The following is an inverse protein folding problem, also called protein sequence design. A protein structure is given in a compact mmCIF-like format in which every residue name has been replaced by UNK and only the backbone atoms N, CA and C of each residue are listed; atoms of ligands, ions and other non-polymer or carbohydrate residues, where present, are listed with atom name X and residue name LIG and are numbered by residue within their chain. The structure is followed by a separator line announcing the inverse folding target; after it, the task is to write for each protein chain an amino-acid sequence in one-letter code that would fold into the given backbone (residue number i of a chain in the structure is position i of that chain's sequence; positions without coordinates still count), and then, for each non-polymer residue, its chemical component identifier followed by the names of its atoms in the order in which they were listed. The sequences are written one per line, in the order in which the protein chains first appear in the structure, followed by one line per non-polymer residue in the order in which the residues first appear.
data_IF_654062926695
#
_entry.id   IF_654062926695
#
_cell.length_a   1.000
_cell.length_b   1.000
_cell.length_c   1.000
_cell.angle_alpha   90.00
_cell.angle_beta   90.00
_cell.angle_gamma   90.00
#
_symmetry.space_group_name_H-M   'P 1'
#
loop_
_entity.id
_entity.type
_entity.pdbx_description
1 polymer ?
#
# COMPACT_ATOMS: atom_id res chain seq x y z
N UNK A 1 30.52 -52.95 43.00
CA UNK A 1 31.17 -51.44 43.09
C UNK A 1 30.30 -51.00 43.34
N UNK A 2 30.18 -50.16 44.64
CA UNK A 2 28.69 -49.01 44.77
C UNK A 2 29.67 -47.55 45.06
N UNK A 3 29.06 -46.48 44.04
CA UNK A 3 29.72 -45.43 43.55
C UNK A 3 29.05 -44.67 44.56
N UNK A 4 29.15 -44.70 45.86
CA UNK A 4 28.99 -43.72 46.66
C UNK A 4 29.54 -42.13 46.47
N UNK A 5 28.94 -41.28 46.10
CA UNK A 5 29.73 -39.98 45.98
C UNK A 5 29.28 -39.37 47.67
N UNK A 6 31.01 -38.84 47.52
CA UNK A 6 30.25 -38.27 48.98
C UNK A 6 29.54 -36.59 48.92
N UNK A 7 29.34 -36.82 50.00
CA UNK A 7 28.26 -35.35 50.27
C UNK A 7 28.80 -34.03 49.65
N UNK A 8 29.90 -33.93 49.76
CA UNK A 8 30.32 -32.56 49.65
C UNK A 8 31.01 -32.77 48.18
N UNK A 9 30.98 -33.93 47.29
CA UNK A 9 31.24 -33.51 45.80
C UNK A 9 29.95 -33.45 45.79
N UNK A 10 28.88 -33.86 45.75
CA UNK A 10 27.36 -33.33 45.64
C UNK A 10 26.92 -32.16 45.62
N UNK A 11 27.64 -31.17 46.96
CA UNK A 11 27.57 -30.23 47.08
C UNK A 11 28.18 -29.03 46.14
N UNK A 12 29.40 -29.67 45.64
CA UNK A 12 30.19 -28.65 44.70
C UNK A 12 30.02 -28.84 43.41
N UNK A 13 29.24 -30.44 42.94
CA UNK A 13 28.50 -30.76 41.55
C UNK A 13 27.55 -29.37 41.51
N UNK A 14 26.82 -29.48 42.41
CA UNK A 14 25.32 -28.64 42.57
C UNK A 14 25.79 -27.32 42.22
N UNK A 15 27.13 -26.51 42.80
CA UNK A 15 27.12 -25.41 42.99
C UNK A 15 28.12 -24.77 41.72
N UNK A 16 29.10 -26.32 41.02
CA UNK A 16 29.33 -25.87 39.73
C UNK A 16 27.93 -26.15 38.68
N UNK A 17 26.89 -26.72 38.96
CA UNK A 17 25.58 -26.54 37.94
C UNK A 17 24.51 -25.31 38.08
N UNK A 18 25.10 -24.83 39.58
CA UNK A 18 24.04 -23.21 39.71
C UNK A 18 24.96 -22.17 39.05
N UNK A 19 26.25 -22.38 39.27
CA UNK A 19 27.12 -21.10 38.54
C UNK A 19 26.99 -21.15 36.99
N UNK A 20 26.64 -22.72 36.29
CA UNK A 20 27.12 -22.25 34.78
C UNK A 20 25.59 -21.93 34.20
N UNK A 21 24.40 -22.38 34.85
CA UNK A 21 22.72 -21.92 35.26
C UNK A 21 22.78 -20.25 34.92
N UNK A 22 23.40 -19.77 36.02
CA UNK A 22 23.20 -18.52 36.18
C UNK A 22 24.11 -17.60 35.56
N UNK A 23 25.32 -18.09 34.37
CA UNK A 23 26.17 -17.65 33.59
C UNK A 23 24.90 -17.89 32.10
N UNK A 24 24.66 -19.16 32.37
CA UNK A 24 23.61 -19.32 30.95
C UNK A 24 22.09 -18.26 30.43
N UNK A 25 21.45 -17.66 31.75
CA UNK A 25 21.00 -16.97 32.03
C UNK A 25 21.29 -15.68 31.68
N UNK A 26 22.37 -15.37 32.33
CA UNK A 26 23.02 -13.75 32.20
C UNK A 26 23.46 -13.89 30.46
N UNK A 27 23.45 -14.54 29.89
CA UNK A 27 24.04 -14.50 28.21
C UNK A 27 22.57 -14.79 27.50
N UNK A 28 21.60 -15.22 28.19
CA UNK A 28 20.22 -15.31 27.35
C UNK A 28 19.57 -13.91 27.09
N UNK A 29 19.81 -13.43 29.17
CA UNK A 29 19.21 -11.99 29.15
C UNK A 29 19.96 -11.11 27.84
N UNK A 30 21.15 -10.89 27.93
CA UNK A 30 22.05 -9.99 27.47
C UNK A 30 21.85 -10.25 25.69
N UNK A 31 21.83 -11.28 24.91
CA UNK A 31 21.12 -11.81 23.84
C UNK A 31 19.44 -10.71 23.60
N UNK A 32 18.64 -11.24 24.96
CA UNK A 32 17.32 -10.55 24.51
C UNK A 32 17.50 -9.54 24.48
N UNK A 33 18.20 -8.69 24.80
CA UNK A 33 18.09 -6.87 25.17
C UNK A 33 18.93 -6.66 23.86
N UNK A 34 19.86 -7.11 23.60
CA UNK A 34 20.97 -6.88 22.04
C UNK A 34 19.66 -6.77 21.01
N UNK A 35 19.06 -8.59 21.39
CA UNK A 35 17.68 -8.27 19.65
C UNK A 35 16.42 -6.89 20.44
N UNK A 36 16.07 -6.51 21.23
CA UNK A 36 15.42 -5.74 21.54
C UNK A 36 15.61 -4.05 21.45
N UNK A 37 17.39 -3.82 21.29
CA UNK A 37 17.42 -3.05 20.72
C UNK A 37 17.92 -2.40 19.20
N UNK A 38 18.21 -3.88 18.41
CA UNK A 38 18.14 -3.70 16.99
C UNK A 38 16.50 -3.82 16.75
N UNK A 39 15.73 -4.17 16.97
CA UNK A 39 14.47 -4.11 17.20
C UNK A 39 13.86 -2.60 16.99
N UNK A 40 14.41 -2.03 18.12
CA UNK A 40 14.04 -0.76 18.31
C UNK A 40 14.69 0.29 17.25
N UNK A 41 15.98 -0.01 17.22
CA UNK A 41 16.51 0.65 15.86
C UNK A 41 16.17 0.80 14.75
N UNK A 42 15.75 -0.54 14.28
CA UNK A 42 15.23 -1.02 12.83
C UNK A 42 13.53 -0.08 12.93
N UNK A 43 12.80 -0.12 13.85
CA UNK A 43 11.55 0.71 14.16
C UNK A 43 11.95 2.26 13.84
N UNK A 44 12.92 2.57 14.56
CA UNK A 44 13.27 4.07 14.96
C UNK A 44 13.51 4.91 13.73
N UNK A 45 14.22 3.80 12.58
CA UNK A 45 14.51 4.17 11.14
C UNK A 45 13.91 4.31 10.33
N UNK A 46 13.09 3.07 10.70
CA UNK A 46 11.65 2.85 9.51
C UNK A 46 10.30 4.14 9.11
N UNK A 47 10.37 4.47 11.05
CA UNK A 47 9.53 5.79 11.32
C UNK A 47 10.12 6.78 10.76
N UNK A 48 11.77 6.59 10.48
CA UNK A 48 12.25 7.98 9.81
C UNK A 48 12.07 7.91 8.63
N UNK A 49 11.76 7.13 8.16
CA UNK A 49 11.28 6.92 6.63
C UNK A 49 12.66 6.63 6.16
N UNK A 50 13.44 5.86 6.71
CA UNK A 50 15.46 5.73 6.28
C UNK A 50 15.37 4.01 5.80
N UNK A 51 14.39 3.07 6.47
CA UNK A 51 14.10 1.28 6.06
C UNK A 51 13.10 1.16 5.46
N UNK A 52 12.80 -0.16 4.69
CA UNK A 52 11.78 -0.03 4.34
C UNK A 52 11.51 -1.83 4.74
N UNK A 53 10.59 -1.79 6.09
CA UNK A 53 10.51 -3.32 6.44
C UNK A 53 9.01 -3.94 5.96
N UNK A 54 8.49 -3.79 5.24
CA UNK A 54 6.98 -3.49 4.52
C UNK A 54 6.92 -5.54 3.92
N UNK A 55 8.15 -5.29 3.52
CA UNK A 55 8.36 -6.64 2.25
C UNK A 55 8.49 -8.02 3.75
N UNK A 56 9.20 -7.68 5.18
CA UNK A 56 8.79 -8.63 5.91
C UNK A 56 7.56 -9.42 6.26
N UNK A 57 6.38 -8.16 6.03
CA UNK A 57 4.98 -8.32 6.42
C UNK A 57 4.11 -8.51 5.46
N UNK A 58 4.42 -8.87 3.27
CA UNK A 58 3.54 -9.31 2.83
C UNK A 58 4.32 -10.68 2.48
N UNK A 59 3.23 -11.53 2.11
CA UNK A 59 3.88 -12.98 1.90
C UNK A 59 3.83 -12.78 0.16
N UNK A 60 4.50 -12.13 -0.67
CA UNK A 60 4.12 -12.30 -2.16
C UNK A 60 4.49 -13.22 -2.98
N UNK A 61 4.30 -14.36 -2.20
CA UNK A 61 4.12 -15.73 -2.76
C UNK A 61 2.47 -15.78 -2.79
N UNK A 62 1.85 -15.70 -1.88
CA UNK A 62 0.66 -16.80 -1.33
C UNK A 62 -0.49 -15.28 -1.39
N UNK A 63 -0.14 -14.04 -1.41
CA UNK A 63 -0.93 -13.05 -1.67
C UNK A 63 -1.34 -12.29 -2.93
N UNK A 64 -2.35 -11.72 -3.25
CA UNK A 64 -3.15 -10.99 -4.57
C UNK A 64 -1.89 -9.89 -4.39
N UNK A 65 -1.24 -9.98 -5.11
CA UNK A 65 -0.49 -8.66 -5.71
C UNK A 65 -0.51 -7.68 -7.08
N UNK A 66 -0.72 -6.71 -6.62
CA UNK A 66 -0.77 -5.58 -7.96
C UNK A 66 0.19 -4.49 -7.64
N UNK A 67 0.03 -3.74 -9.27
CA UNK A 67 0.87 -2.49 -8.79
C UNK A 67 -0.17 -1.45 -9.59
N UNK A 68 0.58 -0.61 -9.07
CA UNK A 68 0.34 1.00 -10.06
C UNK A 68 1.02 1.47 -10.61
N UNK A 69 0.56 2.27 -11.44
CA UNK A 69 1.43 2.72 -12.79
C UNK A 69 1.02 3.92 -13.49
N UNK A 70 2.18 4.61 -13.94
CA UNK A 70 1.64 6.29 -15.26
C UNK A 70 2.84 5.98 -16.17
N UNK A 71 2.64 7.37 -16.51
CA UNK A 71 3.33 7.69 -18.03
C UNK A 71 5.09 7.81 -17.43
N UNK A 72 5.41 7.95 -16.08
CA UNK A 72 6.52 7.43 -15.46
C UNK A 72 7.16 6.04 -15.59
N UNK A 73 6.59 5.31 -16.10
CA UNK A 73 7.02 3.77 -16.61
C UNK A 73 7.26 3.56 -17.82
N UNK A 74 6.74 4.70 -18.77
CA UNK A 74 6.49 4.70 -19.96
C UNK A 74 5.91 3.34 -20.67
N UNK A 75 6.54 2.66 -21.95
CA UNK A 75 6.26 1.44 -22.49
C UNK A 75 6.03 0.33 -21.57
N UNK A 76 5.16 -0.29 -21.04
CA UNK A 76 4.84 -1.45 -20.34
C UNK A 76 4.22 -2.72 -20.73
N UNK A 77 5.10 -3.77 -20.77
CA UNK A 77 4.65 -5.29 -21.07
C UNK A 77 3.93 -6.30 -19.75
N UNK A 78 3.05 -5.26 -20.14
CA UNK A 78 1.99 -6.29 -18.89
C UNK A 78 1.86 -7.65 -19.35
N UNK A 79 1.75 -8.53 -19.86
CA UNK A 79 2.47 -10.03 -19.70
C UNK A 79 3.95 -10.57 -19.01
N UNK A 80 4.62 -8.96 -19.02
CA UNK A 80 5.58 -9.36 -18.25
C UNK A 80 5.79 -9.50 -16.72
N UNK A 81 4.73 -8.06 -16.11
CA UNK A 81 3.84 -8.30 -15.30
C UNK A 81 3.35 -9.22 -14.65
N UNK A 82 2.18 -10.03 -15.52
CA UNK A 82 1.74 -11.44 -15.33
C UNK A 82 2.48 -12.03 -14.80
N UNK A 83 3.58 -12.37 -15.33
CA UNK A 83 4.94 -13.49 -15.33
C UNK A 83 5.57 -13.32 -14.25
N UNK A 84 5.14 -12.01 -13.25
CA UNK A 84 6.11 -11.78 -12.15
C UNK A 84 4.83 -11.58 -10.76
N UNK A 85 4.11 -12.67 -10.98
CA UNK A 85 3.08 -12.70 -9.96
C UNK A 85 1.92 -11.46 -9.59
N UNK A 86 2.12 -10.36 -10.47
CA UNK A 86 1.55 -8.90 -10.53
C UNK A 86 -0.34 -9.83 -11.16
N UNK A 87 -1.33 -9.54 -10.41
CA UNK A 87 -2.40 -10.01 -10.49
C UNK A 87 -3.70 -9.07 -10.75
N UNK A 88 -3.62 -7.53 -10.46
CA UNK A 88 -4.22 -6.50 -10.80
C UNK A 88 -3.04 -5.33 -11.30
N UNK A 89 -3.67 -4.90 -11.76
CA UNK A 89 -2.60 -2.96 -11.94
C UNK A 89 -3.75 -2.08 -11.81
N UNK A 90 -3.63 -0.51 -11.10
CA UNK A 90 -4.11 0.50 -11.51
C UNK A 90 -3.31 1.65 -12.60
N UNK A 91 -4.28 2.20 -12.50
CA UNK A 91 -3.30 3.03 -14.47
C UNK A 91 -3.67 4.12 -13.79
N UNK A 92 -2.89 4.78 -13.83
CA UNK A 92 -3.30 6.83 -13.78
C UNK A 92 -3.69 7.20 -15.08
N UNK A 93 -4.84 7.77 -14.96
CA UNK A 93 -5.34 8.11 -16.40
C UNK A 93 -5.63 10.00 -16.59
N UNK A 94 -5.88 10.74 -15.37
CA UNK A 94 -5.96 12.25 -15.20
C UNK A 94 -5.80 12.62 -13.93
N UNK A 95 -5.02 13.92 -14.17
CA UNK A 95 -4.88 14.83 -12.75
C UNK A 95 -5.78 16.21 -13.29
N UNK A 96 -6.42 16.55 -11.48
CA UNK A 96 -7.34 17.84 -11.90
C UNK A 96 -8.15 17.93 -13.05
N UNK A 97 -8.64 19.08 -13.44
CA UNK A 97 -10.06 19.24 -14.17
C UNK A 97 -9.04 18.99 -15.77
N UNK A 98 -8.30 18.74 -15.80
CA UNK A 98 -7.60 19.01 -17.59
C UNK A 98 -6.37 18.11 -18.11
N UNK A 99 -5.38 17.70 -16.77
CA UNK A 99 -4.40 17.18 -17.26
C UNK A 99 -4.70 15.05 -17.48
N UNK A 100 -4.09 14.80 -18.52
CA UNK A 100 -4.46 13.34 -18.82
C UNK A 100 -3.03 12.61 -19.04
N UNK A 101 -2.76 11.42 -18.75
CA UNK A 101 -1.52 10.77 -18.48
C UNK A 101 -1.65 10.04 -20.20
N UNK A 102 -0.48 10.59 -20.85
CA UNK A 102 0.00 10.51 -21.74
C UNK A 102 -0.20 9.06 -22.30
N UNK A 103 -0.06 8.02 -21.42
CA UNK A 103 0.62 6.36 -21.56
C UNK A 103 -1.00 5.98 -21.25
N UNK A 104 -1.39 6.43 -20.85
CA UNK A 104 -2.95 5.70 -20.28
C UNK A 104 -3.64 5.12 -21.46
N UNK A 105 -3.95 5.57 -22.38
CA UNK A 105 -5.05 5.18 -23.63
C UNK A 105 -4.13 3.33 -24.05
N UNK A 106 -2.94 3.82 -24.06
CA UNK A 106 -2.37 1.97 -24.12
C UNK A 106 -2.24 1.31 -23.46
N UNK A 107 -1.61 1.88 -22.14
CA UNK A 107 -1.44 1.06 -20.97
C UNK A 107 -3.08 0.32 -20.70
N UNK A 108 -4.10 0.74 -20.85
CA UNK A 108 -5.36 0.82 -20.71
C UNK A 108 -5.69 -0.39 -21.63
N UNK A 109 -5.41 -0.43 -22.69
CA UNK A 109 -5.36 -1.10 -24.05
C UNK A 109 -4.92 -2.93 -23.64
N UNK A 110 -3.47 -2.12 -23.74
CA UNK A 110 -2.21 -3.33 -22.73
C UNK A 110 -2.68 -4.27 -21.95
N UNK A 111 -3.30 -3.82 -20.69
CA UNK A 111 -3.58 -4.61 -19.65
C UNK A 111 -4.72 -5.53 -20.32
N UNK A 112 -5.68 -5.47 -20.85
CA UNK A 112 -7.15 -6.17 -21.27
C UNK A 112 -6.46 -7.38 -22.92
N UNK A 113 -5.75 -6.86 -23.22
CA UNK A 113 -4.65 -7.72 -24.24
C UNK A 113 -3.86 -8.74 -23.46
N UNK A 114 -3.09 -8.24 -22.25
CA UNK A 114 -2.54 -9.74 -21.46
C UNK A 114 -3.73 -10.58 -20.57
N UNK A 115 -4.93 -10.31 -20.59
CA UNK A 115 -5.97 -10.57 -19.85
C UNK A 115 -5.39 -9.88 -17.99
N UNK A 116 -4.97 -8.91 -17.58
CA UNK A 116 -4.20 -8.45 -16.83
C UNK A 116 -6.01 -7.90 -16.26
N UNK A 117 -6.14 -7.98 -14.63
CA UNK A 117 -7.22 -6.99 -14.40
C UNK A 117 -6.62 -5.66 -14.22
N UNK A 118 -7.45 -4.85 -14.49
CA UNK A 118 -7.09 -3.59 -14.60
C UNK A 118 -8.46 -2.46 -13.81
N UNK A 119 -8.01 -1.20 -13.06
CA UNK A 119 -8.56 -0.11 -13.06
C UNK A 119 -8.33 1.00 -13.29
N UNK A 120 -8.71 2.07 -13.59
CA UNK A 120 -7.98 3.66 -13.64
C UNK A 120 -7.78 4.55 -12.20
N UNK A 121 -7.30 5.24 -12.73
CA UNK A 121 -7.14 6.17 -11.16
C UNK A 121 -7.21 7.36 -11.42
N UNK A 122 -7.51 8.46 -10.99
CA UNK A 122 -7.47 9.84 -10.85
C UNK A 122 -6.87 10.70 -9.80
N UNK A 123 -5.82 11.31 -10.05
CA UNK A 123 -4.96 12.30 -8.72
C UNK A 123 -5.85 13.38 -9.26
N UNK A 124 -6.59 13.88 -7.19
CA UNK A 124 -7.21 13.97 -6.76
C UNK A 124 -6.71 15.85 -6.51
N UNK A 125 -6.73 16.87 -7.71
CA UNK A 125 -6.96 18.19 -7.08
C UNK A 125 -7.20 18.85 -5.97
N UNK A 126 -6.81 19.68 -5.44
CA UNK A 126 -6.51 20.46 -4.45
C UNK A 126 -7.57 22.06 -4.73
N UNK A 127 -6.65 22.52 -5.74
CA UNK A 127 -6.85 23.41 -7.18
C UNK A 127 -8.20 23.59 -7.82
N UNK A 128 -8.79 22.63 -7.81
CA UNK A 128 -10.07 22.29 -9.04
C UNK A 128 -11.33 21.86 -8.52
N UNK A 129 -12.46 22.39 -8.91
CA UNK A 129 -13.51 21.88 -8.67
C UNK A 129 -13.64 20.34 -8.81
N UNK A 130 -14.34 19.38 -8.01
CA UNK A 130 -14.63 18.04 -7.97
C UNK A 130 -15.23 17.49 -9.41
N UNK A 131 -16.24 18.07 -9.74
CA UNK A 131 -16.96 18.00 -10.81
C UNK A 131 -16.39 17.82 -12.03
N UNK A 132 -15.73 19.16 -12.60
CA UNK A 132 -14.37 19.12 -13.47
C UNK A 132 -13.37 18.04 -13.97
N UNK A 133 -13.29 17.66 -12.36
CA UNK A 133 -11.88 16.93 -12.32
C UNK A 133 -12.57 14.93 -12.77
N UNK A 134 -14.24 15.10 -12.34
CA UNK A 134 -14.76 13.93 -12.66
C UNK A 134 -15.41 13.88 -13.94
N UNK A 135 -15.52 15.05 -14.87
CA UNK A 135 -15.37 14.80 -16.36
C UNK A 135 -14.29 14.64 -16.51
N UNK A 136 -13.32 15.22 -16.77
CA UNK A 136 -11.97 15.13 -17.16
C UNK A 136 -11.69 13.55 -17.40
N UNK A 137 -11.80 12.43 -15.52
CA UNK A 137 -11.67 11.46 -15.44
C UNK A 137 -12.71 10.70 -16.56
N UNK A 138 -13.94 10.45 -16.36
CA UNK A 138 -14.76 9.90 -17.41
C UNK A 138 -14.36 10.37 -19.11
N UNK A 139 -14.13 10.85 -19.28
CA UNK A 139 -14.12 11.46 -20.82
C UNK A 139 -12.58 10.31 -21.14
N UNK A 140 -11.89 10.57 -20.28
CA UNK A 140 -10.65 10.20 -20.39
C UNK A 140 -10.53 8.28 -20.41
N UNK A 141 -11.64 7.64 -19.67
CA UNK A 141 -11.38 6.58 -19.03
C UNK A 141 -12.57 5.81 -20.14
N UNK A 142 -13.22 6.81 -20.47
CA UNK A 142 -14.61 6.53 -21.41
C UNK A 142 -16.00 5.70 -20.17
N UNK A 143 -16.90 5.37 -20.85
CA UNK A 143 -18.36 4.93 -20.21
C UNK A 143 -18.29 3.50 -19.67
N UNK A 144 -17.38 2.36 -20.61
CA UNK A 144 -17.84 1.39 -20.03
C UNK A 144 -16.27 1.08 -19.32
N UNK A 145 -17.11 1.02 -18.03
CA UNK A 145 -16.11 -0.27 -16.87
C UNK A 145 -16.16 -1.75 -16.71
N UNK A 146 -17.32 -2.29 -17.66
CA UNK A 146 -17.81 -3.44 -17.50
C UNK A 146 -16.22 -4.90 -17.27
N UNK A 147 -16.07 -5.32 -16.35
CA UNK A 147 -15.01 -6.59 -16.08
C UNK A 147 -13.71 -5.73 -15.77
N UNK A 148 -13.47 -4.12 -15.54
CA UNK A 148 -12.64 -3.82 -15.19
C UNK A 148 -12.99 -3.55 -13.27
N UNK A 149 -11.43 -3.36 -12.52
CA UNK A 149 -11.60 -2.76 -11.37
C UNK A 149 -12.34 -1.56 -11.10
N UNK A 150 -12.84 -0.95 -9.38
CA UNK A 150 -13.47 -0.07 -9.31
C UNK A 150 -12.25 1.14 -9.45
N UNK A 151 -13.51 2.12 -10.60
CA UNK A 151 -12.42 3.32 -10.48
C UNK A 151 -12.26 3.79 -9.18
N UNK A 152 -10.49 4.59 -8.98
CA UNK A 152 -9.94 5.04 -8.11
C UNK A 152 -9.77 6.43 -8.03
N UNK A 153 -9.62 7.01 -7.09
CA UNK A 153 -9.28 8.65 -6.77
C UNK A 153 -7.99 8.46 -5.41
N UNK A 154 -7.17 8.78 -5.99
CA UNK A 154 -5.99 9.36 -5.44
C UNK A 154 -5.91 11.20 -4.49
N UNK A 155 -6.15 10.45 -3.19
CA UNK A 155 -6.18 11.88 -2.54
C UNK A 155 -4.85 12.03 -1.56
N UNK A 156 -4.06 12.78 -1.89
CA UNK A 156 -2.51 12.97 -1.97
C UNK A 156 -2.01 14.26 -1.66
N UNK A 157 -1.14 14.76 -0.86
CA UNK A 157 -0.61 16.07 -0.96
C UNK A 157 0.82 15.96 -1.86
N UNK A 158 0.74 17.20 -2.54
CA UNK A 158 1.47 17.68 -3.86
C UNK A 158 2.32 19.34 -3.39
N UNK A 159 2.94 19.34 -4.17
CA UNK A 159 3.21 20.60 -4.14
C UNK A 159 4.21 21.42 -2.85
N UNK A 160 2.92 22.20 -2.34
CA UNK A 160 3.31 22.81 -0.57
C UNK A 160 2.11 22.54 -0.33
N UNK A 161 1.19 21.86 -0.47
CA UNK A 161 -0.21 21.45 0.06
C UNK A 161 0.14 20.75 2.01
N UNK A 162 1.94 19.99 1.88
CA UNK A 162 1.92 19.89 3.00
C UNK A 162 2.39 20.46 4.34
N UNK A 163 2.65 21.79 3.63
CA UNK A 163 2.89 23.11 4.36
C UNK A 163 1.91 23.92 4.30
N UNK A 164 0.68 24.25 3.48
CA UNK A 164 -0.01 24.96 3.37
C UNK A 164 -1.34 23.90 3.19
N UNK A 165 -1.87 22.92 4.21
CA UNK A 165 -3.02 22.21 3.43
C UNK A 165 -4.43 22.93 3.20
N UNK A 166 -4.53 22.25 2.62
CA UNK A 166 -6.27 22.77 2.25
C UNK A 166 -7.11 22.52 3.70
N UNK A 167 -8.64 23.45 3.24
CA UNK A 167 -9.40 23.07 4.11
C UNK A 167 -10.36 22.28 4.40
N UNK A 168 -10.38 21.18 5.57
CA UNK A 168 -11.13 20.38 5.56
C UNK A 168 -12.39 20.75 4.74
N UNK A 169 -13.12 21.21 5.27
CA UNK A 169 -14.33 21.51 4.16
C UNK A 169 -14.36 21.69 2.59
N UNK A 170 -13.45 22.57 2.65
CA UNK A 170 -13.53 22.39 0.59
C UNK A 170 -12.80 21.29 0.28
N UNK A 171 -12.29 20.25 0.87
CA UNK A 171 -11.68 19.01 0.43
C UNK A 171 -12.97 18.01 0.45
N UNK A 172 -13.58 18.08 1.24
CA UNK A 172 -14.79 17.31 1.88
C UNK A 172 -16.02 17.63 0.61
N UNK A 173 -15.84 18.98 0.64
CA UNK A 173 -17.09 19.80 -0.54
C UNK A 173 -16.64 19.15 -1.90
N UNK A 174 -15.09 19.36 -2.56
CA UNK A 174 -14.58 18.70 -3.88
C UNK A 174 -14.63 17.72 -3.95
N UNK A 175 -14.36 16.59 -3.28
CA UNK A 175 -14.20 15.24 -3.56
C UNK A 175 -15.39 14.43 -3.42
N UNK A 176 -16.17 15.13 -2.20
CA UNK A 176 -17.85 14.71 -3.00
C UNK A 176 -18.55 15.05 -3.84
N UNK A 177 -18.44 16.22 -4.51
CA UNK A 177 -18.51 16.51 -5.84
C UNK A 177 -18.13 15.24 -7.29
N UNK A 178 -16.46 15.07 -6.99
CA UNK A 178 -16.20 14.02 -7.70
C UNK A 178 -16.72 12.17 -7.56
N UNK A 179 -16.94 12.04 -6.27
CA UNK A 179 -17.12 10.79 -6.03
C UNK A 179 -18.60 10.58 -6.61
N UNK A 180 -19.08 11.60 -5.91
CA UNK A 180 -20.85 11.67 -6.63
C UNK A 180 -20.92 11.82 -7.88
N UNK A 181 -20.44 12.09 -8.73
CA UNK A 181 -20.59 12.25 -10.63
C UNK A 181 -19.79 10.90 -10.94
N UNK A 182 -18.87 10.75 -10.26
CA UNK A 182 -18.19 9.44 -10.62
C UNK A 182 -18.95 8.15 -10.54
N UNK A 183 -19.45 8.42 -9.29
CA UNK A 183 -20.63 7.23 -8.69
C UNK A 183 -21.91 7.03 -9.81
N UNK A 184 -22.72 8.35 -10.25
CA UNK A 184 -23.88 8.68 -11.21
C UNK A 184 -23.49 7.93 -12.50
N UNK A 185 -22.08 8.04 -13.01
CA UNK A 185 -21.80 8.00 -14.45
C UNK A 185 -21.30 5.77 -14.39
N UNK A 186 -21.03 5.28 -13.17
CA UNK A 186 -20.37 4.09 -13.56
C UNK A 186 -21.77 3.14 -12.53
N UNK A 187 -22.14 3.98 -12.02
CA UNK A 187 -22.54 3.36 -10.98
C UNK A 187 -22.41 2.57 -9.75
N UNK A 188 -21.28 2.61 -9.44
CA UNK A 188 -20.35 2.04 -8.84
C UNK A 188 -19.23 3.26 -7.59
N UNK A 189 -19.29 2.74 -6.68
CA UNK A 189 -18.61 3.47 -5.31
C UNK A 189 -17.22 3.63 -6.26
N UNK A 190 -16.56 4.73 -6.16
CA UNK A 190 -15.60 4.67 -6.26
C UNK A 190 -14.41 4.37 -5.60
N UNK A 191 -13.29 3.75 -5.12
CA UNK A 191 -12.31 3.58 -4.19
C UNK A 191 -11.13 4.93 -4.22
N UNK A 192 -11.41 4.94 -2.30
CA UNK A 192 -10.10 5.98 -2.14
C UNK A 192 -8.57 5.71 -2.08
N UNK A 193 -7.52 6.06 -2.55
CA UNK A 193 -6.47 6.02 -2.30
C UNK A 193 -6.05 7.00 -1.79
N UNK A 194 -5.30 6.66 -0.29
CA UNK A 194 -5.21 7.90 0.61
C UNK A 194 -3.68 7.48 1.26
N UNK A 195 -3.03 8.25 2.53
CA UNK A 195 -2.71 7.70 3.93
C UNK A 195 -3.57 7.86 4.45
N UNK A 196 -3.06 6.89 6.08
CA UNK A 196 -3.26 7.18 7.09
C UNK A 196 -3.79 8.84 7.69
N UNK A 197 -2.83 9.83 8.03
CA UNK A 197 -2.85 11.00 8.16
C UNK A 197 -3.96 12.02 7.61
N UNK A 198 -4.06 11.54 6.28
CA UNK A 198 -5.06 12.27 5.28
C UNK A 198 -6.01 11.63 5.57
N UNK A 199 -6.43 10.38 5.78
CA UNK A 199 -7.80 9.72 6.22
C UNK A 199 -8.45 10.48 7.10
N UNK A 200 -7.78 10.58 8.74
CA UNK A 200 -7.93 10.96 9.80
C UNK A 200 -8.05 12.54 9.67
N UNK A 201 -7.76 13.29 8.91
CA UNK A 201 -7.73 14.73 8.38
C UNK A 201 -9.06 15.07 8.21
N UNK A 202 -9.17 14.14 6.55
CA UNK A 202 -10.25 14.51 5.57
C UNK A 202 -11.38 13.89 5.36
N UNK A 203 -11.32 12.16 5.45
CA UNK A 203 -11.99 11.91 5.06
C UNK A 203 -12.35 11.04 6.03
N UNK A 204 -12.34 10.78 7.35
CA UNK A 204 -13.06 10.12 8.42
C UNK A 204 -14.45 10.82 8.54
N UNK A 205 -15.41 9.88 8.62
CA UNK A 205 -16.68 10.39 8.81
C UNK A 205 -17.79 10.44 7.72
N UNK A 206 -16.82 11.18 6.83
CA UNK A 206 -17.40 10.95 5.21
C UNK A 206 -17.80 10.67 4.44
N UNK A 207 -16.78 9.85 4.50
CA UNK A 207 -16.46 8.98 3.23
C UNK A 207 -15.96 7.40 4.32
N UNK A 208 -16.42 7.10 5.03
CA UNK A 208 -16.27 5.73 5.86
C UNK A 208 -16.74 4.80 4.96
N UNK A 209 -17.82 4.92 4.03
CA UNK A 209 -18.55 3.80 3.28
C UNK A 209 -17.38 3.59 2.19
N UNK A 210 -16.86 4.46 1.43
CA UNK A 210 -16.00 3.99 0.22
C UNK A 210 -14.96 2.65 0.51
N UNK A 211 -14.55 2.06 -0.26
CA UNK A 211 -13.56 1.33 -0.25
C UNK A 211 -12.18 1.72 -0.34
N UNK A 212 -11.16 1.51 0.64
CA UNK A 212 -9.80 2.08 0.78
C UNK A 212 -8.76 1.50 0.13
N UNK A 213 -7.85 2.13 -0.32
CA UNK A 213 -6.77 1.85 -1.24
C UNK A 213 -6.14 2.33 0.02
N UNK A 214 -4.84 1.67 0.90
CA UNK A 214 -4.63 3.18 1.71
C UNK A 214 -2.78 2.72 1.57
N UNK A 215 -1.92 3.81 1.65
CA UNK A 215 -0.11 3.87 1.70
C UNK A 215 0.29 3.81 3.00
N UNK A 216 1.37 2.80 3.00
CA UNK A 216 2.42 2.94 4.23
C UNK A 216 3.46 2.48 4.07
N UNK A 217 4.38 2.69 3.12
CA UNK A 217 5.96 2.13 2.79
C UNK A 217 7.17 1.79 3.86
N UNK A 218 6.81 2.36 4.72
CA UNK A 218 7.97 2.10 5.80
C UNK A 218 7.39 1.13 7.11
N UNK A 219 6.42 1.30 7.18
CA UNK A 219 6.04 0.35 8.53
C UNK A 219 4.73 0.12 8.14
N UNK A 220 4.45 -1.36 8.86
CA UNK A 220 2.94 -1.91 8.37
C UNK A 220 1.87 -1.07 8.16
N UNK A 221 0.73 -1.23 7.90
CA UNK A 221 -0.50 -0.21 7.29
C UNK A 221 -1.02 -0.59 9.30
N UNK A 222 -1.39 -1.69 9.44
CA UNK A 222 -2.28 -1.69 10.45
C UNK A 222 -1.45 -1.28 11.84
N UNK A 223 -0.31 -0.23 12.13
CA UNK A 223 0.06 0.34 12.70
C UNK A 223 0.14 1.67 12.91
N UNK A 224 -0.45 2.03 11.74
CA UNK A 224 -1.02 3.78 11.80
C UNK A 224 -2.47 3.79 11.72
N UNK A 225 -2.68 2.87 10.78
CA UNK A 225 -4.50 2.64 10.57
C UNK A 225 -5.25 1.71 10.73
N UNK A 226 -6.12 1.55 11.70
CA UNK A 226 -6.98 0.74 12.58
C UNK A 226 -8.59 0.20 11.58
N UNK A 227 -9.49 1.10 10.34
CA UNK A 227 -10.03 1.20 9.36
C UNK A 227 -9.84 -0.21 8.81
N UNK A 228 -11.27 -0.13 7.85
CA UNK A 228 -11.14 -1.42 6.87
C UNK A 228 -10.06 -0.75 5.72
N UNK A 229 -9.90 -1.61 5.09
CA UNK A 229 -8.93 -1.60 3.89
C UNK A 229 -9.15 -2.63 2.95
N UNK A 230 -9.08 -2.39 1.37
CA UNK A 230 -9.06 -3.12 0.55
C UNK A 230 -8.06 -3.39 -0.20
N UNK A 231 -6.96 -2.27 -0.21
CA UNK A 231 -5.66 -2.53 -0.99
C UNK A 231 -4.54 -2.09 -0.05
N UNK A 232 -4.12 -2.32 0.00
CA UNK A 232 -2.33 -1.76 0.62
C UNK A 232 -1.61 -1.72 0.07
N UNK A 233 -0.73 0.14 -0.54
CA UNK A 233 0.23 0.03 -1.18
C UNK A 233 1.38 0.15 -0.43
N UNK A 234 2.26 -1.10 -0.43
CA UNK A 234 3.40 -1.05 0.99
C UNK A 234 4.70 -1.35 1.03
N UNK A 235 4.35 -0.41 -0.97
CA UNK A 235 6.21 -0.51 -1.54
C UNK A 235 6.52 0.59 -2.50
N UNK A 236 6.80 1.43 -2.71
CA UNK A 236 7.23 2.31 -3.76
C UNK A 236 8.20 2.58 -4.34
N UNK A 237 9.18 1.42 -4.35
CA UNK A 237 10.30 0.87 -4.71
C UNK A 237 10.53 -0.57 -5.37
N UNK A 238 9.37 -0.97 -5.57
CA UNK A 238 9.37 -2.40 -6.72
C UNK A 238 10.36 -2.36 -7.44
N UNK A 239 10.89 -3.40 -7.95
CA UNK A 239 11.79 -3.32 -8.94
C UNK A 239 11.22 -5.21 -9.52
N UNK A 240 10.71 -4.30 -10.84
CA UNK A 240 10.17 -5.43 -12.04
C UNK A 240 10.54 -5.19 -12.96
N UNK A 241 10.60 -6.63 -14.48
CA UNK A 241 11.03 -6.41 -15.43
C UNK A 241 9.45 -5.69 -16.19
N UNK A 242 9.43 -5.25 -17.24
CA UNK A 242 8.58 -4.90 -18.36
C UNK A 242 8.55 -3.67 -18.54
N UNK A 243 9.35 -2.91 -18.07
CA UNK A 243 9.15 -1.17 -18.74
C UNK A 243 10.36 -0.49 -19.04
N UNK A 244 10.12 0.72 -19.62
CA UNK A 244 10.88 0.97 -20.15
C UNK A 244 11.51 2.80 -19.90
N UNK A 245 10.29 3.06 -19.29
CA UNK A 245 10.71 4.63 -18.01
C UNK A 245 12.31 4.88 -17.90
N UNK A 246 12.25 6.27 -17.50
CA UNK A 246 13.11 6.70 -16.57
C UNK A 246 13.34 6.51 -15.22
N UNK A 247 12.22 5.88 -14.64
CA UNK A 247 11.56 5.96 -13.19
C UNK A 247 12.54 3.98 -12.59
N UNK A 248 12.91 3.93 -12.66
CA UNK A 248 13.34 2.46 -11.72
C UNK A 248 12.31 2.18 -10.88
N UNK A 249 11.97 2.56 -10.13
CA UNK A 249 11.08 1.35 -9.22
C UNK A 249 9.48 1.71 -9.83
N UNK A 250 8.68 1.07 -9.78
CA UNK A 250 7.15 0.35 -9.68
C UNK A 250 6.81 0.08 -8.20
N UNK A 251 5.12 0.89 -7.84
CA UNK A 251 4.49 0.92 -6.55
C UNK A 251 4.02 -0.52 -6.39
N UNK A 252 3.99 -1.12 -5.62
CA UNK A 252 3.45 -2.60 -5.08
C UNK A 252 2.52 -2.73 -4.10
N UNK A 253 1.53 -3.22 -4.26
CA UNK A 253 0.09 -3.14 -4.03
C UNK A 253 -0.14 -4.74 -3.04
N UNK A 254 -0.87 -5.27 -2.31
CA UNK A 254 -1.28 -6.19 -2.05
C UNK A 254 -3.13 -5.94 -1.70
N UNK A 255 -3.84 -7.10 -1.83
CA UNK A 255 -4.91 -7.11 -1.56
C UNK A 255 -5.06 -7.63 -0.04
N UNK A 256 -6.18 -7.30 0.80
CA UNK A 256 -6.53 -7.33 2.06
C UNK A 256 -6.94 -8.93 2.17
N UNK A 257 -6.60 -9.63 2.88
CA UNK A 257 -7.49 -11.19 2.99
C UNK A 257 -8.58 -11.48 2.86
N UNK A 258 -9.12 -10.50 3.66
CA UNK A 258 -10.39 -10.46 3.78
C UNK A 258 -11.20 -10.25 2.36
N UNK A 259 -10.73 -9.76 1.39
CA UNK A 259 -11.45 -9.14 0.22
C UNK A 259 -10.92 -10.45 -1.04
N UNK A 260 -11.90 -10.38 -1.78
CA UNK A 260 -11.61 -11.26 -3.07
C UNK A 260 -11.50 -10.02 -4.15
N UNK A 261 -10.36 -10.81 -5.15
CA UNK A 261 -10.57 -9.43 -5.96
C UNK A 261 -11.47 -9.00 -6.87
N UNK A 262 -12.43 -10.04 -7.08
CA UNK A 262 -13.42 -10.19 -7.72
C UNK A 262 -14.46 -9.13 -7.55
N UNK A 263 -14.79 -8.98 -5.84
CA UNK A 263 -15.53 -7.48 -5.35
C UNK A 263 -15.21 -6.48 -5.95
N UNK A 264 -14.03 -6.49 -6.35
CA UNK A 264 -13.93 -5.27 -6.79
C UNK A 264 -14.11 -4.97 -8.65
N UNK A 265 -14.58 -5.95 -8.80
CA UNK A 265 -14.67 -5.70 -10.64
C UNK A 265 -16.23 -5.42 -10.61
N UNK A 266 -16.31 -4.52 -11.57
CA UNK A 266 -17.57 -3.59 -12.15
C UNK A 266 -18.12 -4.53 -12.82
N UNK A 267 -19.75 -4.87 -12.71
CA UNK A 267 -20.50 -5.51 -13.03
C UNK A 267 -20.96 -5.32 -14.31
#
# INVERSE_FOLDING_TARGET
MSWHLTQKELMTDADGYTKRLKRLLIVIVVLVIAAALVFLSVFLLAKQKKVFINKWFVDEENSTIGADVSSHQADIDMDALKRQNIRFVYIKATEGSTWQDERFAENWKNAKGADLLSGAYHFFSYDSEGRTQAENFIDTVGADLHGRLLPAVDVEYYGDKEQNPPKREDVVRELKDYLDTVEQEYGVKPMIYTRADLYEKYLKGDFDEYAKWMSSFYTPLRWNYRGDWYIWQYLNRGELEGYSGGERYIDLNVLNDTVELEDLIVR
#
